data_IF_127133496664
#
_entry.id   IF_127133496664
#
_cell.length_a   1.000
_cell.length_b   1.000
_cell.length_c   1.000
_cell.angle_alpha   90.00
_cell.angle_beta   90.00
_cell.angle_gamma   90.00
#
_symmetry.space_group_name_H-M   'P 1'
#
loop_
_entity.id
_entity.type
_entity.pdbx_description
1 polymer ?
#
# COMPACT_ATOMS: atom_id res chain seq x y z
N UNK A 1 -19.72 14.45 2.82
CA UNK A 1 -19.93 13.28 2.76
C UNK A 1 -18.38 13.18 2.43
N UNK A 2 -17.42 12.57 3.91
CA UNK A 2 -16.42 12.13 3.85
C UNK A 2 -16.36 10.64 3.90
N UNK A 3 -15.45 10.74 2.16
CA UNK A 3 -15.60 9.24 1.32
C UNK A 3 -14.05 8.66 2.57
N UNK A 4 -14.37 7.84 3.21
CA UNK A 4 -13.10 7.51 3.71
C UNK A 4 -12.86 6.10 2.89
N UNK A 5 -11.62 6.23 2.21
CA UNK A 5 -11.11 5.22 1.39
C UNK A 5 -10.10 4.45 2.12
N UNK A 6 -10.75 3.12 2.39
CA UNK A 6 -9.98 2.06 3.07
C UNK A 6 -9.31 0.80 2.20
N UNK A 7 -8.26 0.82 1.49
CA UNK A 7 -7.97 -0.07 0.35
C UNK A 7 -7.12 -1.14 1.20
N UNK A 8 -8.15 -2.75 0.51
CA UNK A 8 -7.25 -3.60 1.41
C UNK A 8 -7.25 -4.35 -0.36
N UNK A 9 -5.71 -5.03 -0.33
CA UNK A 9 -5.95 -5.89 -1.87
C UNK A 9 -4.80 -6.95 -1.32
N UNK A 10 -5.35 -8.03 -1.88
CA UNK A 10 -4.67 -9.33 -2.17
C UNK A 10 -3.84 -9.86 -2.69
N UNK A 11 -3.05 -10.82 -3.00
CA UNK A 11 -2.30 -10.75 -4.31
C UNK A 11 -1.54 -12.27 -3.42
N UNK A 12 -2.35 -14.30 -3.83
CA UNK A 12 -1.91 -14.77 -3.28
C UNK A 12 -2.57 -15.15 -1.75
N UNK A 13 -1.42 -15.69 -0.82
CA UNK A 13 -1.49 -15.54 0.59
C UNK A 13 -0.83 -13.89 1.35
N UNK A 14 -1.11 -12.90 0.29
CA UNK A 14 -0.83 -11.82 1.20
C UNK A 14 -1.63 -10.74 0.92
N UNK A 15 -1.93 -9.55 1.71
CA UNK A 15 -2.72 -8.68 1.41
C UNK A 15 -1.80 -7.53 1.78
N UNK A 16 -2.30 -6.32 1.26
CA UNK A 16 -1.54 -5.16 1.26
C UNK A 16 -2.80 -3.61 2.19
N UNK A 17 -2.31 -3.38 3.35
CA UNK A 17 -3.55 -2.26 3.91
C UNK A 17 -3.13 -1.14 4.10
N UNK A 18 -3.52 -0.37 3.55
CA UNK A 18 -3.95 1.15 4.48
C UNK A 18 -4.70 1.55 5.04
N UNK A 19 -4.96 2.20 6.18
CA UNK A 19 -5.94 3.08 6.85
C UNK A 19 -5.81 4.40 6.51
N UNK A 20 -6.90 4.64 6.80
CA UNK A 20 -7.77 6.10 6.51
C UNK A 20 -6.87 7.80 7.16
N UNK A 21 -5.99 7.48 8.19
CA UNK A 21 -5.52 8.69 8.80
C UNK A 21 -4.14 9.05 7.78
N UNK A 22 -3.90 10.30 7.99
CA UNK A 22 -3.27 11.33 7.22
C UNK A 22 -1.64 10.87 7.29
N UNK A 23 -1.18 9.36 8.31
CA UNK A 23 0.21 9.14 8.45
C UNK A 23 0.03 7.28 8.85
N UNK A 24 -0.71 6.68 8.03
CA UNK A 24 -0.81 5.18 8.44
C UNK A 24 0.04 4.92 7.15
N UNK A 25 0.59 3.54 8.19
CA UNK A 25 1.59 2.67 7.67
C UNK A 25 0.96 2.13 6.32
N UNK A 26 1.60 1.70 5.34
CA UNK A 26 0.98 0.66 4.48
C UNK A 26 1.84 -0.62 5.50
N UNK A 27 0.55 -1.58 5.26
CA UNK A 27 0.78 -2.82 6.04
C UNK A 27 0.77 -4.32 4.87
N UNK A 28 1.65 -4.60 4.98
CA UNK A 28 1.60 -6.02 4.49
C UNK A 28 1.48 -7.31 5.56
N UNK A 29 0.34 -8.11 5.42
CA UNK A 29 -0.22 -8.90 5.81
C UNK A 29 0.52 -10.48 5.56
N UNK A 30 0.78 -11.41 6.44
CA UNK A 30 1.08 -12.72 5.67
C UNK A 30 -0.48 -13.72 5.74
N UNK A 31 -0.98 -14.02 5.04
CA UNK A 31 -2.94 -14.89 5.07
C UNK A 31 -2.43 -16.34 4.84
N UNK A 32 -1.63 -17.12 4.84
CA UNK A 32 -0.79 -18.23 4.41
C UNK A 32 -1.58 -19.08 5.38
N UNK A 33 -2.06 -18.65 6.85
CA UNK A 33 -3.03 -18.98 7.65
C UNK A 33 -4.21 -18.48 7.89
N UNK A 34 -5.24 -18.19 6.94
CA UNK A 34 -6.43 -17.86 6.85
C UNK A 34 -7.13 -17.82 8.10
N UNK A 35 -6.73 -18.34 9.51
CA UNK A 35 -7.39 -18.33 10.68
C UNK A 35 -6.62 -17.47 11.84
N UNK A 36 -5.12 -17.13 11.37
CA UNK A 36 -3.80 -16.37 12.11
C UNK A 36 -2.89 -15.47 10.91
N UNK A 37 -4.04 -14.35 10.60
CA UNK A 37 -2.88 -13.63 9.96
C UNK A 37 -1.94 -13.10 10.71
N UNK A 38 -0.74 -12.82 10.40
CA UNK A 38 0.64 -12.18 10.87
C UNK A 38 0.78 -10.91 9.84
N UNK A 39 1.14 -9.64 10.64
CA UNK A 39 1.87 -8.53 10.04
C UNK A 39 3.15 -8.63 9.59
N UNK A 40 3.66 -8.82 8.70
CA UNK A 40 5.05 -8.92 7.68
C UNK A 40 5.80 -7.89 7.91
N UNK A 41 4.98 -6.47 7.66
CA UNK A 41 5.95 -5.44 7.84
C UNK A 41 5.26 -4.22 7.54
N UNK A 42 5.24 -2.98 8.45
CA UNK A 42 4.80 -1.88 8.12
C UNK A 42 5.74 -0.55 7.53
N UNK A 43 5.44 -0.02 6.39
CA UNK A 43 6.27 0.69 5.23
C UNK A 43 5.24 2.39 5.56
N UNK A 44 6.25 3.14 6.50
CA UNK A 44 5.51 4.70 6.84
C UNK A 44 4.88 5.43 5.20
N UNK A 45 4.07 5.31 5.02
CA UNK A 45 4.15 6.78 3.59
C UNK A 45 3.35 8.02 3.81
N UNK A 46 4.16 8.93 3.20
CA UNK A 46 3.78 10.35 3.85
C UNK A 46 2.50 10.35 2.98
N UNK A 47 1.38 11.09 3.32
CA UNK A 47 0.24 11.44 2.75
C UNK A 47 -0.88 10.59 2.45
N UNK A 48 -1.91 10.85 1.92
CA UNK A 48 -3.23 10.45 1.62
C UNK A 48 -2.76 9.27 0.47
N UNK A 49 -2.73 7.76 0.58
CA UNK A 49 -2.78 6.70 -0.82
C UNK A 49 -4.06 6.72 -0.98
N UNK A 50 -4.69 7.07 -2.03
CA UNK A 50 -5.79 6.45 -2.98
C UNK A 50 -6.45 5.16 -3.39
N UNK A 51 -4.91 4.70 -4.14
CA UNK A 51 -5.38 3.30 -4.43
C UNK A 51 -4.08 2.98 -4.44
N UNK A 52 -4.38 0.82 -3.92
CA UNK A 52 -3.07 0.31 -4.03
C UNK A 52 -3.45 -0.62 -5.34
N UNK A 53 -2.68 -1.11 -6.00
CA UNK A 53 -2.18 -2.08 -7.11
C UNK A 53 -1.67 -2.54 -7.03
N UNK A 54 -1.12 -4.01 -6.63
CA UNK A 54 -0.30 -5.02 -6.82
C UNK A 54 -0.82 -5.62 -8.23
N UNK A 55 0.72 -5.68 -8.98
CA UNK A 55 1.05 -6.23 -10.22
C UNK A 55 2.13 -7.15 -10.11
N UNK A 56 1.86 -8.39 -10.18
CA UNK A 56 3.50 -9.32 -10.67
C UNK A 56 4.22 -8.94 -9.06
N UNK A 57 4.88 -8.70 -9.10
CA UNK A 57 6.61 -8.42 -8.28
C UNK A 57 6.54 -6.88 -7.39
N UNK A 58 5.37 -6.13 -8.24
CA UNK A 58 5.61 -4.92 -7.57
C UNK A 58 3.92 -4.38 -7.27
N UNK A 59 4.04 -3.41 -6.22
CA UNK A 59 3.09 -2.82 -5.98
C UNK A 59 2.64 -1.11 -6.08
N UNK A 60 1.87 -0.54 -6.98
CA UNK A 60 1.91 0.45 -7.27
C UNK A 60 0.98 1.18 -5.94
N UNK A 61 1.09 2.09 -5.59
CA UNK A 61 0.85 3.32 -4.30
C UNK A 61 0.07 4.32 -5.82
N UNK A 62 -0.98 5.02 -5.84
CA UNK A 62 -1.44 6.02 -6.03
C UNK A 62 -1.60 6.79 -5.27
N UNK A 63 -1.60 8.28 -5.26
CA UNK A 63 -1.26 9.12 -4.65
C UNK A 63 -1.70 10.77 -4.99
N UNK A 64 -2.67 11.31 -4.56
CA UNK A 64 -2.67 12.89 -5.30
C UNK A 64 -1.40 13.46 -5.83
N UNK A 65 -0.32 13.30 -4.93
CA UNK A 65 1.22 14.14 -5.49
C UNK A 65 1.60 12.84 -6.11
N UNK A 66 1.23 11.97 -6.77
CA UNK A 66 2.07 11.04 -7.32
C UNK A 66 2.03 9.54 -7.40
N UNK A 67 2.83 8.70 -7.96
CA UNK A 67 2.71 8.08 -8.44
C UNK A 67 4.50 7.13 -7.33
N UNK A 68 4.09 6.00 -6.02
CA UNK A 68 5.41 5.16 -6.06
C UNK A 68 5.54 3.57 -6.31
N UNK A 69 6.19 3.06 -6.27
CA UNK A 69 6.23 1.48 -6.77
C UNK A 69 7.07 1.09 -6.00
N UNK A 70 6.86 0.13 -5.06
CA UNK A 70 7.35 -1.12 -4.43
C UNK A 70 7.50 -2.40 -4.60
N UNK A 71 8.56 -3.27 -4.20
CA UNK A 71 8.68 -4.51 -4.25
C UNK A 71 7.81 -5.28 -3.68
N UNK A 72 7.02 -5.68 -3.79
CA UNK A 72 5.72 -6.86 -3.28
C UNK A 72 6.29 -7.61 -1.61
N UNK A 73 7.87 -8.29 -2.30
CA UNK A 73 8.57 -8.86 -1.15
C UNK A 73 8.87 -7.90 -0.01
N UNK A 74 9.59 -6.86 -0.09
CA UNK A 74 10.13 -6.24 0.84
C UNK A 74 9.75 -4.84 1.23
N UNK A 75 8.66 -4.81 0.24
CA UNK A 75 8.41 -3.11 0.48
C UNK A 75 9.40 -2.17 0.06
N UNK A 76 10.70 -2.38 -0.92
CA UNK A 76 11.72 -1.54 -1.33
C UNK A 76 10.84 -0.26 -2.43
N UNK A 77 11.35 0.50 -2.31
CA UNK A 77 10.70 1.52 -3.07
C UNK A 77 11.62 1.36 -4.02
N UNK A 78 11.01 1.11 -5.44
CA UNK A 78 11.97 1.01 -7.13
C UNK A 78 11.79 2.11 -8.11
N UNK A 79 10.82 3.14 -8.16
CA UNK A 79 10.39 4.19 -8.10
C UNK A 79 9.39 4.82 -7.58
N UNK A 80 9.58 6.31 -8.09
CA UNK A 80 8.72 7.35 -7.71
C UNK A 80 8.59 8.10 -8.98
N UNK A 81 7.34 8.69 -9.09
CA UNK A 81 7.36 9.70 -9.97
C UNK A 81 6.04 10.58 -9.04
N UNK A 82 6.51 12.32 -8.64
CA UNK A 82 5.55 13.30 -8.48
C UNK A 82 4.90 13.65 -9.62
N UNK A 83 3.58 14.20 -8.99
CA UNK A 83 3.06 15.33 -10.16
C UNK A 83 3.21 16.73 -9.61
N UNK A 84 3.98 17.39 -10.45
CA UNK A 84 3.91 19.10 -10.59
C UNK A 84 2.60 19.56 -9.62
N UNK A 85 2.78 20.37 -8.37
CA UNK A 85 2.23 21.00 -8.01
C UNK A 85 1.32 22.21 -9.19
N UNK A 86 0.43 22.28 -9.52
CA UNK A 86 -0.90 22.81 -10.32
C UNK A 86 -1.06 24.03 -9.44
#
# INVERSE_FOLDING_TARGET
>A
MNEQSQSVRFQGPRAYVVSYRQIDPLFTLDLSTPTEPRVMSALKIPGFSTSLHPFDADLYVVAPSGVDIYRTDSLTRIASHHFPDR
#
